data_IF_419950234353
#
_entry.id   IF_419950234353
#
_cell.length_a   1.000
_cell.length_b   1.000
_cell.length_c   1.000
_cell.angle_alpha   90.00
_cell.angle_beta   90.00
_cell.angle_gamma   90.00
#
_symmetry.space_group_name_H-M   'P 1'
#
loop_
_entity.id
_entity.type
_entity.pdbx_description
1 polymer ?
#
# COMPACT_ATOMS: atom_id res chain seq x y z
N UNK A 1 2.09 -9.22 0.33
CA UNK A 1 1.35 -9.46 -1.37
C UNK A 1 2.02 -8.77 -2.20
N UNK A 2 1.50 -7.30 -1.42
CA UNK A 2 1.62 -5.75 -2.45
C UNK A 2 2.83 -5.73 -3.45
N UNK A 3 4.06 -6.10 -3.04
CA UNK A 3 4.91 -6.32 -4.08
C UNK A 3 5.05 -7.32 -4.70
N UNK A 4 4.48 -8.43 -4.95
CA UNK A 4 4.17 -9.64 -5.60
C UNK A 4 3.01 -9.38 -6.72
N UNK A 5 2.19 -8.17 -6.20
CA UNK A 5 1.10 -7.24 -7.52
C UNK A 5 1.84 -7.07 -7.88
N UNK A 6 2.72 -5.46 -7.70
CA UNK A 6 3.75 -4.74 -8.44
C UNK A 6 4.60 -5.31 -9.50
N UNK A 7 5.39 -6.66 -9.28
CA UNK A 7 6.42 -7.42 -10.14
C UNK A 7 5.36 -8.35 -11.35
N UNK A 8 3.66 -8.44 -10.89
CA UNK A 8 3.23 -8.75 -12.08
C UNK A 8 2.61 -8.37 -13.19
N UNK A 9 2.42 -6.65 -12.09
CA UNK A 9 2.02 -5.39 -13.41
C UNK A 9 2.97 -4.59 -13.64
N UNK A 10 4.31 -5.41 -13.70
CA UNK A 10 5.79 -4.66 -13.94
C UNK A 10 6.19 -3.02 -13.59
N UNK A 11 5.67 -3.29 -12.16
CA UNK A 11 5.97 -1.42 -11.38
C UNK A 11 6.99 -2.35 -10.64
N UNK A 12 7.99 -1.24 -10.75
CA UNK A 12 9.83 -1.43 -9.90
C UNK A 12 8.95 -0.82 -8.46
N UNK A 13 8.22 0.41 -8.22
CA UNK A 13 8.09 1.23 -7.14
C UNK A 13 7.17 0.84 -6.39
N UNK A 14 6.91 0.87 -5.52
CA UNK A 14 5.66 1.31 -4.18
C UNK A 14 5.86 1.42 -3.19
N UNK A 15 5.27 2.25 -2.76
CA UNK A 15 4.90 3.24 -1.64
C UNK A 15 4.13 2.37 -0.78
N UNK A 16 4.42 2.27 0.72
CA UNK A 16 3.88 1.37 1.72
C UNK A 16 4.06 2.65 2.95
N UNK A 17 2.71 3.25 3.63
CA UNK A 17 2.80 3.62 4.89
C UNK A 17 3.54 3.17 5.61
N UNK A 18 3.44 1.78 6.10
CA UNK A 18 4.47 0.81 7.53
C UNK A 18 5.74 1.28 7.07
N UNK A 19 6.32 1.21 5.88
CA UNK A 19 7.92 0.91 4.99
C UNK A 19 8.15 2.69 4.58
N UNK A 20 7.24 3.25 4.23
CA UNK A 20 7.81 4.49 3.80
C UNK A 20 8.15 5.68 5.02
N UNK A 21 7.16 5.54 5.94
CA UNK A 21 7.13 6.71 7.17
C UNK A 21 8.16 5.95 8.26
N UNK A 22 8.89 6.85 9.04
CA UNK A 22 9.70 6.25 10.15
C UNK A 22 8.24 6.10 11.30
N UNK A 23 7.66 4.94 11.72
CA UNK A 23 7.45 4.58 12.93
C UNK A 23 7.73 5.56 14.12
N UNK A 24 6.42 6.12 14.76
CA UNK A 24 7.24 6.40 16.06
C UNK A 24 7.68 7.75 16.13
N UNK A 25 7.82 8.59 14.79
CA UNK A 25 8.11 9.90 14.74
C UNK A 25 7.42 11.02 14.23
N UNK A 26 6.48 11.56 14.88
CA UNK A 26 5.67 12.43 14.79
C UNK A 26 6.41 13.33 13.80
N UNK A 27 7.27 13.92 13.91
CA UNK A 27 8.08 15.43 12.81
C UNK A 27 8.41 14.95 11.25
N UNK A 28 8.77 13.39 11.62
CA UNK A 28 8.71 12.63 9.94
C UNK A 28 7.20 12.60 9.29
N UNK A 29 6.22 11.76 10.31
CA UNK A 29 4.87 11.52 9.99
C UNK A 29 4.57 12.83 9.60
N UNK A 30 4.67 14.09 10.03
CA UNK A 30 3.67 15.55 9.68
C UNK A 30 4.57 15.83 8.43
N UNK A 31 5.24 15.20 7.77
CA UNK A 31 6.26 15.59 6.28
C UNK A 31 5.60 14.79 5.66
N UNK A 32 5.48 13.49 5.70
CA UNK A 32 4.72 12.28 5.03
C UNK A 32 3.47 12.42 4.90
N UNK A 33 2.64 12.73 5.76
CA UNK A 33 1.10 12.66 5.97
C UNK A 33 0.87 14.45 5.16
N UNK A 34 1.66 15.04 4.94
CA UNK A 34 1.58 16.17 3.67
C UNK A 34 1.94 15.60 2.37
N UNK A 35 2.55 14.81 2.21
CA UNK A 35 2.75 14.01 0.65
C UNK A 35 1.87 13.30 0.36
N UNK A 36 1.45 12.60 1.24
CA UNK A 36 0.28 11.41 0.78
C UNK A 36 -0.75 11.79 0.06
N UNK A 37 -1.24 12.68 0.21
CA UNK A 37 -2.51 13.33 -1.45
C UNK A 37 -1.34 13.69 -2.67
N UNK A 38 -0.40 13.81 -2.58
CA UNK A 38 0.40 13.79 -3.88
C UNK A 38 0.97 12.48 -4.57
N UNK A 39 1.57 11.61 -3.19
CA UNK A 39 1.63 10.07 -3.57
C UNK A 39 0.36 9.28 -4.30
N UNK A 40 -0.44 9.40 -3.86
CA UNK A 40 -1.56 8.55 -4.17
C UNK A 40 -2.09 9.48 -5.43
N UNK A 41 -2.32 10.61 -5.54
CA UNK A 41 -2.93 11.50 -6.96
C UNK A 41 -1.76 11.52 -8.07
N UNK A 42 -0.35 10.96 -8.29
CA UNK A 42 0.22 11.28 -8.83
C UNK A 42 1.01 9.08 -9.13
N UNK A 43 0.38 8.60 -8.47
CA UNK A 43 0.48 7.29 -8.64
C UNK A 43 -0.05 6.45 -9.67
N UNK A 44 0.35 5.72 -10.18
CA UNK A 44 0.10 4.89 -11.82
C UNK A 44 -1.20 4.33 -11.29
N UNK A 45 -1.56 3.55 -10.35
CA UNK A 45 -2.69 3.41 -9.77
C UNK A 45 -2.47 3.17 -7.96
N UNK A 46 -3.64 2.60 -7.25
CA UNK A 46 -3.68 2.33 -6.02
C UNK A 46 -4.31 1.06 -6.00
N UNK A 47 -3.35 0.10 -4.93
CA UNK A 47 -3.64 -1.27 -4.88
C UNK A 47 -4.38 -1.13 -3.07
N UNK A 48 -5.80 -1.94 -2.92
CA UNK A 48 -6.28 -1.72 -1.69
C UNK A 48 -7.27 -3.48 -1.76
N UNK A 49 -7.21 -3.74 -0.74
CA UNK A 49 -7.46 -5.45 -0.06
C UNK A 49 -9.15 -4.88 0.24
N UNK A 50 -9.88 -4.41 -0.11
CA UNK A 50 -11.14 -4.39 -0.16
C UNK A 50 -12.01 -5.83 0.58
N UNK A 51 -11.30 -6.58 0.36
CA UNK A 51 -12.11 -8.04 0.67
C UNK A 51 -11.79 -8.58 2.32
N UNK A 52 -11.13 -7.81 3.06
CA UNK A 52 -10.57 -8.18 4.23
C UNK A 52 -10.78 -6.97 5.11
N UNK A 53 -11.26 -6.88 6.46
CA UNK A 53 -10.77 -5.88 7.63
C UNK A 53 -10.12 -5.75 8.44
N UNK A 54 -8.79 -7.20 8.69
CA UNK A 54 -7.57 -6.75 9.23
C UNK A 54 -6.33 -6.35 8.20
N UNK A 55 -5.50 -6.13 8.33
CA UNK A 55 -3.61 -5.99 7.75
C UNK A 55 -3.55 -7.43 7.83
N UNK A 56 -3.57 -8.11 9.06
CA UNK A 56 -3.39 -9.60 8.77
C UNK A 56 -3.42 -10.52 7.81
N UNK A 57 -4.56 -10.22 6.75
CA UNK A 57 -5.28 -10.69 5.52
C UNK A 57 -4.10 -10.03 4.76
N UNK A 58 -3.83 -11.21 3.39
CA UNK A 58 -3.33 -10.49 2.45
C UNK A 58 -4.05 -9.99 1.30
N UNK A 59 -3.72 -9.79 0.57
CA UNK A 59 -4.15 -9.10 -0.81
C UNK A 59 -4.52 -9.92 -1.59
N UNK A 60 -4.21 -11.14 -1.99
CA UNK A 60 -4.53 -12.51 -2.66
C UNK A 60 -5.49 -13.27 -1.55
N UNK A 61 -6.51 -13.75 -2.39
CA UNK A 61 -7.18 -14.60 -1.61
C UNK A 61 -8.13 -15.67 -2.64
N UNK A 62 -8.17 -16.70 -1.89
CA UNK A 62 -8.56 -17.74 -3.27
C UNK A 62 -10.55 -17.77 -3.52
N UNK A 63 -10.78 -17.38 -4.54
CA UNK A 63 -12.19 -17.47 -5.30
C UNK A 63 -12.28 -18.95 -5.02
N UNK A 64 -12.81 -19.80 -3.74
CA UNK A 64 -13.62 -20.89 -3.70
C UNK A 64 -15.00 -20.43 -4.25
N UNK A 65 -14.81 -21.02 -5.42
CA UNK A 65 -16.27 -21.28 -6.26
C UNK A 65 -17.49 -21.58 -5.36
N UNK A 66 -18.36 -21.22 -5.13
CA UNK A 66 -19.52 -21.48 -3.86
C UNK A 66 -20.35 -22.20 -5.69
#
# INVERSE_FOLDING_TARGET
>A
DAFVACKKLGIRYIWIDSLCIIQDNIKDWGKEAARIKDVYSHAKFNISATSTMLGEDGLFFNCEAI
#
